data_IF_352014400250
#
_entry.id   IF_352014400250
#
_cell.length_a   1.000
_cell.length_b   1.000
_cell.length_c   1.000
_cell.angle_alpha   90.00
_cell.angle_beta   90.00
_cell.angle_gamma   90.00
#
_symmetry.space_group_name_H-M   'P 1'
#
loop_
_entity.id
_entity.type
_entity.pdbx_description
1 polymer ?
#
# COMPACT_ATOMS: atom_id res chain seq x y z
N UNK A 1 13.78 -18.27 7.56
CA UNK A 1 15.06 -18.39 7.32
C UNK A 1 15.38 -18.04 5.74
N UNK A 2 16.84 -17.65 5.77
CA UNK A 2 17.51 -16.52 4.67
C UNK A 2 17.41 -16.98 3.40
N UNK A 3 16.66 -18.32 2.73
CA UNK A 3 16.45 -18.57 1.64
C UNK A 3 14.90 -17.64 1.13
N UNK A 4 14.01 -17.77 2.54
CA UNK A 4 13.19 -17.65 1.47
C UNK A 4 13.00 -16.35 2.08
N UNK A 5 13.96 -15.40 2.74
CA UNK A 5 13.96 -13.94 3.48
C UNK A 5 14.41 -13.23 1.61
N UNK A 6 15.47 -14.26 1.08
CA UNK A 6 15.74 -13.77 -0.46
C UNK A 6 14.86 -13.69 -1.15
N UNK A 7 13.88 -14.68 -1.26
CA UNK A 7 12.81 -14.89 -2.32
C UNK A 7 11.75 -13.37 -2.07
N UNK A 8 11.42 -13.38 -1.05
CA UNK A 8 10.71 -12.40 -0.89
C UNK A 8 11.07 -11.06 -1.31
N UNK A 9 12.26 -10.58 -1.03
CA UNK A 9 13.39 -9.40 -1.39
C UNK A 9 13.21 -9.27 -3.22
N UNK A 10 13.74 -10.12 -3.43
CA UNK A 10 13.34 -10.92 -5.19
C UNK A 10 12.06 -10.32 -5.78
N UNK A 11 11.26 -10.93 -4.89
CA UNK A 11 9.42 -10.49 -5.42
C UNK A 11 9.23 -9.20 -5.23
N UNK A 12 9.71 -8.49 -4.57
CA UNK A 12 9.42 -7.15 -3.64
C UNK A 12 10.50 -6.24 -5.30
N UNK A 13 11.44 -6.44 -5.19
CA UNK A 13 12.26 -5.68 -6.30
C UNK A 13 11.32 -6.14 -7.82
N UNK A 14 10.99 -7.42 -8.14
CA UNK A 14 9.99 -7.49 -9.54
C UNK A 14 8.92 -6.64 -9.39
N UNK A 15 8.21 -6.51 -8.18
CA UNK A 15 6.97 -6.10 -8.14
C UNK A 15 7.26 -4.54 -8.78
N UNK A 16 8.04 -3.90 -7.77
CA UNK A 16 8.30 -2.57 -8.02
C UNK A 16 8.61 -2.19 -9.49
N UNK A 17 8.97 -2.86 -10.49
CA UNK A 17 9.04 -2.48 -11.75
C UNK A 17 8.29 -2.80 -12.60
N UNK A 18 6.72 -3.16 -12.30
CA UNK A 18 5.49 -3.28 -12.71
C UNK A 18 4.71 -2.44 -13.00
N UNK A 19 4.10 -2.35 -14.25
CA UNK A 19 2.64 -1.24 -14.27
C UNK A 19 2.12 -2.28 -13.38
N UNK A 20 1.53 -1.44 -12.20
CA UNK A 20 -0.32 -2.10 -11.73
C UNK A 20 -1.14 -1.97 -12.30
N UNK A 21 -1.96 -2.95 -12.75
CA UNK A 21 -3.57 -2.93 -13.84
C UNK A 21 -4.34 -1.80 -12.57
N UNK A 22 -5.24 -1.06 -13.34
CA UNK A 22 -6.16 -0.06 -12.66
C UNK A 22 -6.75 -0.91 -11.56
N UNK A 23 -7.11 -2.40 -11.72
CA UNK A 23 -7.88 -2.49 -11.29
C UNK A 23 -7.71 -3.08 -9.65
N UNK A 24 -5.99 -3.86 -10.18
CA UNK A 24 -5.55 -4.02 -8.79
C UNK A 24 -5.27 -2.90 -8.02
N UNK A 25 -4.54 -1.48 -7.96
CA UNK A 25 -4.39 -0.33 -7.87
C UNK A 25 -5.89 0.02 -6.95
N UNK A 26 -6.91 -0.16 -7.52
CA UNK A 26 -8.17 -0.01 -6.45
C UNK A 26 -8.45 -0.65 -5.49
N UNK A 27 -8.31 -2.07 -5.72
CA UNK A 27 -8.20 -3.15 -4.72
C UNK A 27 -7.24 -2.85 -3.39
N UNK A 28 -6.16 -2.71 -3.82
CA UNK A 28 -4.70 -2.22 -2.80
C UNK A 28 -5.29 -0.68 -2.25
N UNK A 29 -5.67 0.23 -2.62
CA UNK A 29 -6.41 1.64 -1.99
C UNK A 29 -6.85 1.19 -1.26
N UNK A 30 -8.59 0.73 -1.85
CA UNK A 30 -9.30 0.56 -1.33
C UNK A 30 -9.27 -0.41 0.02
N UNK A 31 -8.62 -1.47 -0.14
CA UNK A 31 -8.49 -2.54 1.40
C UNK A 31 -7.69 -1.48 2.19
N UNK A 32 -6.55 -0.58 2.03
CA UNK A 32 -6.13 0.28 2.65
C UNK A 32 -7.12 1.01 3.60
N UNK A 33 -7.78 1.99 2.98
CA UNK A 33 -8.53 2.61 3.20
C UNK A 33 -9.58 2.11 4.61
N UNK A 34 -9.80 0.27 4.13
CA UNK A 34 -10.55 -0.11 5.11
C UNK A 34 -10.44 -0.24 6.40
N UNK A 35 -9.16 -0.24 6.54
CA UNK A 35 -8.42 -0.29 7.57
C UNK A 35 -7.87 0.64 8.92
N UNK A 36 -8.63 2.49 8.14
CA UNK A 36 -8.38 3.35 8.87
C UNK A 36 -10.06 3.31 9.28
N UNK A 37 -9.79 3.60 10.71
CA UNK A 37 -10.70 4.14 11.61
C UNK A 37 -12.07 5.13 11.15
N UNK A 38 -11.24 6.29 10.96
CA UNK A 38 -11.86 7.82 10.42
C UNK A 38 -11.54 8.40 9.21
N UNK A 39 -12.63 7.98 8.29
CA UNK A 39 -12.88 7.85 6.81
C UNK A 39 -13.40 8.86 6.44
N UNK A 40 -13.31 9.87 6.81
CA UNK A 40 -13.83 11.20 6.02
C UNK A 40 -12.83 12.12 5.80
N UNK A 41 -11.87 11.95 6.04
CA UNK A 41 -10.56 12.92 5.10
C UNK A 41 -9.40 12.15 5.05
N UNK A 42 -9.43 11.59 3.81
CA UNK A 42 -8.57 10.94 3.12
C UNK A 42 -7.54 11.61 1.94
N UNK A 43 -6.18 11.55 2.58
CA UNK A 43 -5.04 11.76 1.27
C UNK A 43 -4.48 10.29 1.07
N UNK A 44 -4.33 10.65 -0.25
CA UNK A 44 -3.62 9.21 -0.94
C UNK A 44 -2.56 10.09 -1.35
N UNK A 45 -1.32 9.55 -0.80
CA UNK A 45 -0.34 9.70 -1.74
C UNK A 45 0.58 8.49 -2.51
N UNK A 46 0.93 8.57 -3.92
CA UNK A 46 1.56 8.08 -4.82
C UNK A 46 2.70 8.53 -5.45
N UNK A 47 3.84 7.44 -6.31
CA UNK A 47 4.58 7.85 -6.98
C UNK A 47 3.44 8.29 -8.35
N UNK A 48 4.40 9.42 -8.69
CA UNK A 48 3.86 10.38 -10.01
C UNK A 48 3.23 9.76 -11.51
N UNK A 49 4.03 8.44 -11.06
CA UNK A 49 3.72 7.63 -12.18
C UNK A 49 1.75 6.69 -12.26
N UNK A 50 1.86 7.16 -10.67
CA UNK A 50 0.15 6.14 -10.67
C UNK A 50 -0.75 7.24 -10.53
N UNK A 51 -0.44 8.71 -10.79
CA UNK A 51 -1.22 9.96 -10.44
C UNK A 51 -2.77 10.23 -11.44
N UNK A 52 -2.46 9.67 -12.56
CA UNK A 52 -3.76 9.32 -13.55
C UNK A 52 -4.32 8.55 -13.23
N UNK A 53 -3.82 7.09 -12.52
CA UNK A 53 -4.78 5.70 -12.45
C UNK A 53 -5.07 6.44 -11.45
N UNK A 54 -4.99 6.66 -10.17
CA UNK A 54 -5.99 7.32 -9.06
C UNK A 54 -6.39 8.32 -9.22
N UNK A 55 -6.41 9.24 -9.82
CA UNK A 55 -7.30 10.52 -10.51
C UNK A 55 -8.62 9.64 -11.37
N UNK A 56 -8.89 8.70 -12.31
CA UNK A 56 -9.31 8.21 -12.57
C UNK A 56 -10.51 7.40 -11.90
N UNK A 57 -9.58 6.61 -10.59
CA UNK A 57 -10.67 6.07 -9.34
C UNK A 57 -11.27 6.45 -8.78
N UNK A 58 -10.49 8.17 -9.08
CA UNK A 58 -11.80 9.17 -7.35
C UNK A 58 -12.91 9.07 -7.27
N UNK A 59 -13.37 9.03 -8.22
CA UNK A 59 -15.08 8.56 -8.11
C UNK A 59 -15.58 7.62 -7.95
N UNK A 60 -14.70 6.50 -8.16
CA UNK A 60 -14.90 4.77 -7.59
C UNK A 60 -14.88 5.22 -6.00
N UNK A 61 -14.35 5.58 -5.77
CA UNK A 61 -13.63 6.27 -4.42
C UNK A 61 -14.22 6.39 -3.35
N UNK A 62 -14.92 7.47 -4.31
CA UNK A 62 -16.43 8.79 -3.08
C UNK A 62 -17.24 7.37 -3.15
N UNK A 63 -17.54 6.69 -4.03
CA UNK A 63 -18.83 5.59 -4.26
C UNK A 63 -19.03 4.89 -3.23
N UNK A 64 -17.45 4.20 -2.89
CA UNK A 64 -17.16 3.28 -2.39
C UNK A 64 -17.07 3.40 -0.44
N UNK A 65 -16.49 4.64 -0.43
CA UNK A 65 -16.65 4.76 0.89
C UNK A 65 -17.65 5.97 1.86
N UNK A 66 -18.39 5.45 2.81
CA UNK A 66 -19.42 6.25 3.02
C UNK A 66 -18.42 6.95 3.61
N UNK A 67 -19.52 8.31 3.76
CA UNK A 67 -19.05 9.68 4.99
C UNK A 67 -17.88 10.08 4.35
N UNK A 68 -17.43 9.87 3.33
CA UNK A 68 -16.01 10.26 2.07
C UNK A 68 -16.32 11.79 2.28
N UNK A 69 -15.69 12.77 2.90
CA UNK A 69 -15.91 14.29 2.62
C UNK A 69 -15.09 15.09 1.94
N UNK A 70 -13.72 14.47 2.12
CA UNK A 70 -12.75 15.26 1.12
C UNK A 70 -11.33 14.32 0.38
N UNK A 71 -11.12 13.80 -0.50
CA UNK A 71 -10.13 13.05 -0.89
C UNK A 71 -9.20 13.70 -2.07
N UNK A 72 -7.35 13.81 -1.14
CA UNK A 72 -6.97 14.28 -1.68
C UNK A 72 -5.91 13.84 -2.45
N UNK A 73 -4.92 13.54 -3.64
CA UNK A 73 -4.23 12.91 -4.38
C UNK A 73 -2.64 13.70 -4.20
N UNK A 74 -1.87 13.50 -3.75
CA UNK A 74 -0.01 13.79 -3.64
C UNK A 74 0.42 12.94 -4.34
N UNK A 75 1.52 13.42 -5.10
CA UNK A 75 3.06 12.53 -5.55
C UNK A 75 3.61 13.07 -4.53
N UNK A 76 4.46 11.99 -4.35
CA UNK A 76 5.71 11.52 -3.85
C UNK A 76 6.67 10.84 -4.27
N UNK A 77 7.49 11.52 -5.78
CA UNK A 77 8.53 10.76 -6.32
C UNK A 77 9.41 9.90 -5.41
N UNK A 78 9.65 10.03 -4.76
CA UNK A 78 10.87 9.18 -3.84
C UNK A 78 9.65 7.86 -3.43
N UNK A 79 8.47 7.68 -3.62
CA UNK A 79 7.98 6.44 -3.61
C UNK A 79 8.07 5.24 -4.62
N UNK A 80 8.59 4.19 -4.00
CA UNK A 80 7.99 2.96 -5.32
C UNK A 80 6.85 2.98 -5.94
N UNK A 81 6.58 2.74 -7.06
CA UNK A 81 5.19 2.74 -7.84
C UNK A 81 4.65 1.19 -7.56
N UNK A 82 4.26 0.83 -6.51
CA UNK A 82 4.12 -0.83 -6.06
C UNK A 82 2.67 -0.44 -4.99
N UNK A 83 2.01 0.81 -4.98
CA UNK A 83 1.01 0.97 -4.23
C UNK A 83 0.86 2.65 -3.96
N UNK A 84 0.35 2.15 -2.36
CA UNK A 84 0.14 4.02 -2.05
C UNK A 84 0.08 3.85 -0.59
N UNK A 85 0.29 5.34 -0.09
CA UNK A 85 0.44 5.41 1.28
C UNK A 85 -1.70 6.07 1.20
N UNK A 86 -1.83 6.05 2.66
CA UNK A 86 -2.91 6.34 2.64
C UNK A 86 -2.90 7.15 4.15
N UNK A 87 -3.29 8.14 3.97
CA UNK A 87 -3.26 8.94 5.37
C UNK A 87 -4.45 9.49 5.43
N UNK A 88 -4.96 9.89 7.04
CA UNK A 88 -6.47 10.82 7.42
C UNK A 88 -5.32 12.22 8.25
N UNK A 89 -6.02 12.97 9.38
CA UNK A 89 -5.07 13.63 10.72
C UNK A 89 -4.37 12.81 11.71
N UNK A 90 -4.62 11.82 11.90
CA UNK A 90 -4.22 11.00 13.06
C UNK A 90 -3.71 9.48 12.25
N UNK A 91 -3.44 9.03 11.46
CA UNK A 91 -3.04 7.65 10.98
C UNK A 91 -2.58 7.78 9.40
N UNK A 92 -1.64 6.96 9.53
CA UNK A 92 -0.67 6.60 8.16
C UNK A 92 -0.68 5.44 7.65
N UNK A 93 -1.09 4.74 6.74
CA UNK A 93 -0.78 3.36 6.47
C UNK A 93 -0.19 3.22 5.17
N UNK A 94 0.98 2.46 4.91
CA UNK A 94 1.70 2.51 3.75
C UNK A 94 1.24 1.07 3.19
N UNK A 95 0.56 0.68 2.21
CA UNK A 95 0.13 -0.03 1.56
C UNK A 95 1.41 -0.81 0.43
N UNK A 96 2.32 0.15 0.18
CA UNK A 96 3.54 -0.40 -1.15
C UNK A 96 3.75 -2.23 -1.14
N UNK A 97 3.17 -2.26 -1.51
CA UNK A 97 3.37 -4.01 -1.63
C UNK A 97 4.98 -4.55 -1.18
N UNK A 98 6.29 -3.86 -1.60
CA UNK A 98 7.45 -4.00 -1.36
C UNK A 98 7.77 -3.31 0.35
N UNK A 99 7.07 -2.68 0.78
CA UNK A 99 7.08 -2.22 2.05
C UNK A 99 6.59 -3.60 3.24
N UNK A 100 5.35 -4.11 2.67
CA UNK A 100 4.73 -5.10 3.19
C UNK A 100 5.36 -6.20 3.37
N UNK A 101 6.35 -6.81 2.40
CA UNK A 101 6.70 -7.57 2.04
C UNK A 101 8.12 -7.43 2.83
N UNK A 102 8.91 -6.47 2.58
CA UNK A 102 9.96 -5.87 3.89
C UNK A 102 9.80 -6.00 5.31
N UNK A 103 8.41 -5.93 5.40
CA UNK A 103 8.60 -6.03 7.02
C UNK A 103 7.95 -7.33 7.47
N UNK A 104 6.96 -8.60 6.15
CA UNK A 104 7.89 -9.85 6.17
C UNK A 104 8.81 -10.09 6.84
N UNK A 105 9.89 -10.27 6.02
CA UNK A 105 10.80 -10.42 5.95
C UNK A 105 11.95 -9.80 7.19
N UNK A 106 11.79 -8.63 7.85
CA UNK A 106 12.49 -8.61 8.63
C UNK A 106 11.74 -9.30 10.02
N UNK A 107 10.27 -9.57 10.19
CA UNK A 107 9.69 -10.50 11.20
C UNK A 107 10.38 -11.62 11.08
N UNK A 108 10.90 -12.50 10.05
CA UNK A 108 10.78 -13.47 9.94
C UNK A 108 12.58 -13.71 9.94
N UNK A 109 13.67 -12.46 9.73
CA UNK A 109 15.09 -12.49 10.20
C UNK A 109 15.38 -12.48 11.41
N UNK A 110 14.17 -11.70 12.64
CA UNK A 110 14.57 -11.53 14.04
C UNK A 110 13.77 -12.62 14.98
N UNK A 111 13.08 -13.34 14.07
CA UNK A 111 12.25 -14.16 15.10
C UNK A 111 11.12 -13.85 15.71
N UNK A 112 10.52 -12.81 15.53
CA UNK A 112 9.29 -12.16 15.85
C UNK A 112 8.18 -12.21 15.04
N UNK A 113 8.57 -12.83 14.12
CA UNK A 113 7.50 -13.92 13.57
C UNK A 113 7.20 -15.35 14.24
N UNK A 114 6.53 -15.42 15.00
CA UNK A 114 6.29 -16.10 16.43
C UNK A 114 6.19 -17.67 16.55
N UNK A 115 4.37 -17.56 15.17
CA UNK A 115 4.23 -18.43 14.67
C UNK A 115 4.67 -19.46 13.79
N UNK A 116 5.20 -18.98 13.28
CA UNK A 116 6.30 -19.44 12.07
C UNK A 116 7.26 -19.79 12.76
N UNK A 117 8.07 -19.45 14.30
CA UNK A 117 9.52 -20.24 14.61
C UNK A 117 9.13 -21.28 15.30
N UNK A 118 8.06 -21.21 16.10
CA UNK A 118 7.69 -22.67 17.15
C UNK A 118 7.53 -23.60 16.68
N UNK A 119 7.84 -23.74 15.62
CA UNK A 119 7.57 -25.42 15.22
C UNK A 119 8.73 -26.02 15.42
#
# INVERSE_FOLDING_TARGET
SRDIVDLLIAIADKVCHQKFDINVLYKITLDAVKQLNDKENITIIVNPALVNNINKLADKFREAIPNLQSLKILEDNSLSADGVIVETPDTRLDSRVSVQIAEIAAKMLTGSGDGLEQK
#
